data_IF_306534537572
#
_entry.id   IF_306534537572
#
_cell.length_a   1.000
_cell.length_b   1.000
_cell.length_c   1.000
_cell.angle_alpha   90.00
_cell.angle_beta   90.00
_cell.angle_gamma   90.00
#
_symmetry.space_group_name_H-M   'P 1'
#
loop_
_entity.id
_entity.type
_entity.pdbx_description
1 polymer ?
#
# COMPACT_ATOMS: atom_id res chain seq x y z
N UNK A 1 6.57 -5.31 -21.03
CA UNK A 1 6.28 -5.91 -19.90
C UNK A 1 7.13 -5.04 -18.86
N UNK A 2 7.07 -4.34 -18.11
CA UNK A 2 8.42 -3.62 -16.78
C UNK A 2 8.59 -4.65 -15.88
N UNK A 3 10.20 -4.79 -16.17
CA UNK A 3 10.47 -5.60 -14.63
C UNK A 3 11.99 -4.85 -14.11
N UNK A 4 11.80 -4.81 -13.28
CA UNK A 4 12.97 -4.04 -12.32
C UNK A 4 13.35 -4.97 -11.05
N UNK A 5 15.09 -4.88 -11.14
CA UNK A 5 15.53 -5.60 -10.20
C UNK A 5 16.80 -4.80 -9.87
N UNK A 6 16.87 -4.80 -8.75
CA UNK A 6 17.64 -3.01 -8.59
C UNK A 6 18.51 -3.33 -7.05
N UNK A 7 19.37 -3.16 -6.50
CA UNK A 7 20.55 -3.39 -5.66
C UNK A 7 20.99 -1.90 -5.23
N UNK A 8 21.25 -1.33 -3.93
CA UNK A 8 21.77 -0.19 -3.64
C UNK A 8 21.82 -0.55 -2.06
N UNK A 9 23.26 -0.08 -1.74
CA UNK A 9 23.52 0.50 -0.31
C UNK A 9 23.34 2.05 -0.58
N UNK A 10 22.63 2.45 0.38
CA UNK A 10 22.56 3.64 1.03
C UNK A 10 23.02 3.89 2.92
N UNK A 11 24.53 4.25 2.71
CA UNK A 11 24.33 4.46 4.61
C UNK A 11 23.80 5.48 4.89
N UNK A 12 23.60 5.19 6.43
CA UNK A 12 24.21 4.19 7.46
C UNK A 12 24.00 2.93 7.44
N UNK A 13 22.37 2.77 7.17
CA UNK A 13 21.96 1.29 7.33
C UNK A 13 21.07 0.96 6.36
N UNK A 14 20.81 1.32 5.10
CA UNK A 14 19.80 0.81 4.51
C UNK A 14 19.99 0.12 3.29
N UNK A 15 19.88 -1.37 3.34
CA UNK A 15 20.93 -1.82 1.31
C UNK A 15 19.18 -2.44 0.99
N UNK A 16 18.75 -1.96 -0.25
CA UNK A 16 17.86 -1.96 -1.28
C UNK A 16 18.25 -3.36 -1.90
N UNK A 17 17.62 -3.86 -2.16
CA UNK A 17 17.67 -5.42 -2.91
C UNK A 17 15.99 -5.85 -3.12
N UNK A 18 15.74 -5.24 -3.99
CA UNK A 18 14.49 -5.57 -5.03
C UNK A 18 14.45 -6.27 -6.16
N UNK A 19 13.48 -7.05 -6.51
CA UNK A 19 12.64 -7.57 -7.80
C UNK A 19 11.53 -7.62 -8.03
N UNK A 20 10.80 -7.37 -8.94
CA UNK A 20 9.30 -7.10 -9.30
C UNK A 20 8.92 -7.13 -11.16
N UNK A 21 7.58 -6.84 -10.93
CA UNK A 21 7.53 -7.12 -12.12
C UNK A 21 6.15 -5.59 -12.16
N UNK A 22 5.55 -4.70 -13.16
CA UNK A 22 4.83 -3.97 -12.90
C UNK A 22 3.75 -4.35 -13.97
N UNK A 23 2.82 -4.60 -13.71
CA UNK A 23 1.48 -5.12 -15.02
C UNK A 23 1.49 -3.59 -15.10
N UNK A 24 0.22 -4.27 -16.07
CA UNK A 24 -0.52 -2.84 -16.39
C UNK A 24 -1.59 -2.51 -15.62
N UNK A 25 -1.79 -1.14 -15.56
CA UNK A 25 -2.20 -0.67 -14.05
C UNK A 25 -1.73 -0.31 -12.88
N UNK A 26 -2.17 -0.36 -11.89
CA UNK A 26 -1.75 0.16 -10.56
C UNK A 26 -1.04 -0.78 -9.72
N UNK A 27 0.17 -0.62 -9.59
CA UNK A 27 1.41 -1.43 -8.23
C UNK A 27 1.43 -0.62 -7.15
N UNK A 28 1.01 -1.15 -6.25
CA UNK A 28 1.32 -0.29 -4.77
C UNK A 28 2.41 -0.61 -3.77
N UNK A 29 3.41 0.04 -3.87
CA UNK A 29 4.34 -0.11 -2.74
C UNK A 29 4.15 0.99 -1.67
N UNK A 30 4.03 -0.43 -0.77
CA UNK A 30 3.66 -0.20 0.75
C UNK A 30 4.77 -0.31 1.75
N UNK A 31 5.07 0.43 2.72
CA UNK A 31 6.20 -0.31 3.63
C UNK A 31 6.33 1.09 4.92
N UNK A 32 7.40 1.20 5.39
CA UNK A 32 7.79 1.80 6.49
C UNK A 32 8.30 3.16 5.85
N UNK A 33 8.48 3.93 6.63
CA UNK A 33 8.59 5.85 6.31
C UNK A 33 10.10 5.55 5.65
N UNK A 34 11.06 4.47 6.17
CA UNK A 34 12.37 4.56 6.00
C UNK A 34 12.93 2.95 5.42
N UNK A 35 11.87 2.56 4.40
CA UNK A 35 12.31 1.43 3.69
C UNK A 35 13.36 1.04 2.45
N UNK A 36 12.83 2.31 1.99
CA UNK A 36 13.28 2.97 0.93
C UNK A 36 12.87 2.87 -0.80
N UNK A 37 10.97 3.33 0.02
CA UNK A 37 10.63 3.32 -0.79
C UNK A 37 10.32 4.68 -2.41
N UNK A 38 10.99 5.59 -1.65
CA UNK A 38 11.30 6.94 -2.52
C UNK A 38 12.63 6.16 -3.30
N UNK A 39 13.39 6.30 -2.54
CA UNK A 39 14.35 5.11 -3.06
C UNK A 39 14.12 4.54 -4.67
N UNK A 40 12.99 3.57 -4.50
CA UNK A 40 12.90 2.56 -5.58
C UNK A 40 12.54 3.42 -6.71
N UNK A 41 11.45 4.78 -6.64
CA UNK A 41 11.23 5.74 -7.72
C UNK A 41 12.10 6.47 -8.44
N UNK A 42 13.34 6.87 -7.48
CA UNK A 42 14.43 7.51 -7.80
C UNK A 42 15.21 6.73 -8.49
N UNK A 43 15.99 5.35 -8.65
CA UNK A 43 16.35 4.26 -9.26
C UNK A 43 15.74 4.31 -10.45
N UNK A 44 14.47 4.03 -10.40
CA UNK A 44 13.27 4.35 -11.65
C UNK A 44 13.34 4.99 -12.27
N UNK A 45 13.16 6.58 -11.92
CA UNK A 45 13.85 7.48 -12.63
C UNK A 45 14.78 8.00 -12.97
N UNK A 46 16.19 7.67 -12.68
CA UNK A 46 17.42 7.88 -13.26
C UNK A 46 17.84 8.85 -12.21
N UNK A 47 17.09 9.48 -11.08
CA UNK A 47 17.61 10.62 -10.00
C UNK A 47 18.81 9.76 -9.55
N UNK A 48 18.75 8.54 -8.99
CA UNK A 48 19.99 7.26 -8.65
C UNK A 48 20.28 6.62 -9.33
N UNK A 49 21.22 6.22 -9.40
CA UNK A 49 22.38 4.91 -9.98
C UNK A 49 21.58 3.98 -8.99
N UNK A 50 21.45 2.51 -9.89
CA UNK A 50 21.79 1.27 -9.20
C UNK A 50 23.13 1.19 -8.93
N UNK A 51 23.55 0.03 -7.74
CA UNK A 51 25.09 -0.53 -8.04
C UNK A 51 24.94 -1.55 -8.76
N UNK A 52 23.73 -2.55 -8.44
CA UNK A 52 23.61 -3.82 -9.21
C UNK A 52 22.39 -3.92 -10.05
N UNK A 53 21.91 -5.02 -11.02
CA UNK A 53 20.52 -4.86 -11.68
C UNK A 53 20.65 -4.02 -13.06
N UNK A 54 19.40 -4.70 -13.42
CA UNK A 54 17.98 -4.31 -14.37
C UNK A 54 17.18 -3.11 -14.47
N UNK A 55 16.68 -2.87 -15.20
CA UNK A 55 15.37 -1.77 -15.40
C UNK A 55 15.12 -2.32 -16.60
N UNK A 56 14.08 -2.40 -17.09
CA UNK A 56 12.90 -3.36 -18.48
C UNK A 56 12.18 -2.44 -18.49
N UNK A 57 11.88 -1.58 -19.43
CA UNK A 57 10.92 -0.71 -18.85
C UNK A 57 10.07 -1.20 -21.10
N UNK A 58 9.25 -1.64 -21.45
CA UNK A 58 8.18 -1.82 -22.74
C UNK A 58 9.45 -2.50 -23.49
N UNK A 59 10.28 -3.48 -23.24
CA UNK A 59 11.24 -3.69 -23.80
C UNK A 59 12.48 -3.17 -24.21
N UNK A 60 12.34 -2.19 -23.34
CA UNK A 60 13.68 -0.91 -23.20
C UNK A 60 14.38 -1.17 -22.40
N UNK A 61 16.12 -0.94 -22.61
CA UNK A 61 16.88 -1.64 -21.21
C UNK A 61 16.95 -0.16 -20.55
N UNK A 62 16.45 0.21 -19.48
CA UNK A 62 16.66 1.82 -19.06
C UNK A 62 18.03 1.64 -18.08
N UNK A 63 18.32 0.48 -17.61
CA UNK A 63 19.58 0.43 -16.47
C UNK A 63 19.92 -1.50 -16.84
N UNK A 64 21.17 -1.36 -17.10
CA UNK A 64 21.69 -2.64 -17.11
C UNK A 64 23.03 -3.26 -16.45
N UNK A 65 23.85 -3.23 -15.03
CA UNK A 65 24.93 -3.06 -14.46
C UNK A 65 26.04 -3.69 -15.36
N UNK A 66 25.75 -4.49 -15.95
CA UNK A 66 26.36 -5.77 -16.59
C UNK A 66 27.00 -5.29 -18.02
N UNK A 67 25.79 -4.81 -18.27
CA UNK A 67 25.57 -4.04 -19.98
C UNK A 67 26.38 -2.47 -19.74
N UNK A 68 26.74 -2.15 -18.72
CA UNK A 68 26.94 -0.74 -18.27
C UNK A 68 26.45 0.12 -19.60
N UNK A 69 24.57 -0.02 -19.22
CA UNK A 69 23.54 0.85 -19.96
C UNK A 69 23.39 1.77 -18.58
N UNK A 70 23.02 3.00 -18.75
CA UNK A 70 22.35 3.78 -17.54
C UNK A 70 21.87 5.20 -18.61
N UNK A 71 20.73 4.97 -19.25
CA UNK A 71 19.71 5.74 -19.52
C UNK A 71 19.30 7.43 -18.51
N UNK A 72 19.64 8.58 -19.14
CA UNK A 72 19.59 9.58 -18.24
C UNK A 72 18.15 9.67 -17.80
N UNK A 73 18.06 10.09 -17.02
CA UNK A 73 16.36 10.22 -16.05
C UNK A 73 15.64 11.09 -17.67
N UNK A 74 16.54 12.22 -17.79
CA UNK A 74 15.39 13.17 -19.07
C UNK A 74 14.78 12.10 -20.35
N UNK A 75 15.47 10.78 -20.53
CA UNK A 75 15.70 10.03 -21.64
C UNK A 75 14.48 8.99 -21.46
N UNK A 76 14.31 8.61 -20.06
CA UNK A 76 13.70 7.24 -19.48
C UNK A 76 12.36 7.64 -20.25
N UNK A 77 11.52 8.50 -19.93
CA UNK A 77 9.97 9.10 -20.76
C UNK A 77 9.00 8.49 -19.10
N UNK A 78 9.66 8.96 -18.21
CA UNK A 78 9.38 8.29 -16.63
C UNK A 78 8.50 9.55 -16.30
N UNK A 79 6.86 10.07 -16.32
CA UNK A 79 6.10 10.62 -15.24
C UNK A 79 6.11 10.38 -13.70
N UNK A 80 6.50 11.61 -13.11
CA UNK A 80 7.25 11.60 -11.55
C UNK A 80 6.25 12.67 -11.05
N UNK A 81 5.44 12.11 -10.26
CA UNK A 81 4.44 13.08 -9.11
C UNK A 81 5.25 12.69 -7.86
N UNK A 82 5.62 13.97 -7.70
CA UNK A 82 6.57 13.99 -6.27
C UNK A 82 5.79 14.31 -4.55
N UNK A 83 6.20 13.55 -3.60
CA UNK A 83 5.82 13.88 -2.50
C UNK A 83 4.74 15.55 -1.64
N UNK A 84 6.23 16.44 -2.39
CA UNK A 84 5.67 17.92 -2.74
C UNK A 84 5.66 18.04 -4.27
N UNK A 85 4.17 18.29 -4.29
CA UNK A 85 3.91 18.54 -5.93
C UNK A 85 4.99 19.20 -6.85
N UNK A 86 6.20 19.83 -6.36
CA UNK A 86 7.51 20.00 -7.16
C UNK A 86 7.17 20.68 -8.83
N UNK A 87 6.18 21.56 -8.47
CA UNK A 87 5.62 22.86 -9.43
C UNK A 87 7.22 23.38 -9.76
N UNK A 88 7.95 24.14 -10.87
CA UNK A 88 8.45 25.60 -11.24
C UNK A 88 7.86 26.57 -10.61
N UNK A 89 7.85 27.05 -9.17
CA UNK A 89 7.52 28.44 -8.57
C UNK A 89 7.42 29.72 -9.43
N UNK A 90 8.25 29.55 -10.73
CA UNK A 90 8.19 31.03 -11.44
C UNK A 90 7.80 30.74 -12.61
N UNK A 91 7.23 29.75 -13.16
CA UNK A 91 5.97 29.00 -13.80
C UNK A 91 4.54 28.88 -13.79
N UNK A 92 4.02 29.71 -14.41
CA UNK A 92 2.20 29.62 -14.26
C UNK A 92 1.86 27.89 -14.63
N UNK A 93 1.00 27.45 -14.27
CA UNK A 93 0.31 26.41 -14.37
C UNK A 93 0.02 25.90 -15.78
N UNK A 94 0.13 26.62 -16.53
CA UNK A 94 0.13 26.26 -17.92
C UNK A 94 1.77 26.00 -18.21
N UNK A 95 2.75 27.23 -18.40
CA UNK A 95 4.19 26.41 -18.41
C UNK A 95 4.54 25.55 -17.63
N UNK A 96 3.94 25.18 -16.65
CA UNK A 96 4.11 23.93 -16.30
C UNK A 96 4.06 22.70 -16.64
N UNK A 97 2.60 22.64 -16.97
CA UNK A 97 2.31 21.50 -17.90
C UNK A 97 3.15 21.59 -19.40
N UNK A 98 2.99 23.12 -20.08
CA UNK A 98 3.85 23.08 -21.10
C UNK A 98 4.92 22.42 -21.38
N UNK A 99 6.23 22.40 -19.98
CA UNK A 99 7.38 22.12 -19.75
C UNK A 99 7.51 20.79 -20.10
N UNK A 100 6.94 19.63 -19.72
CA UNK A 100 6.85 18.17 -20.05
C UNK A 100 6.39 17.94 -21.54
N UNK A 101 5.83 18.70 -21.82
CA UNK A 101 5.74 18.81 -23.99
C UNK A 101 6.40 19.26 -24.52
N UNK A 102 7.67 19.35 -24.06
CA UNK A 102 9.14 20.11 -25.07
C UNK A 102 9.32 19.63 -25.95
N UNK A 103 9.29 17.77 -26.14
CA UNK A 103 9.48 17.49 -27.33
C UNK A 103 8.56 17.30 -28.26
N UNK A 104 7.29 17.93 -28.58
CA UNK A 104 6.15 18.26 -29.56
C UNK A 104 6.73 19.30 -30.26
N UNK A 105 6.10 19.10 -31.21
CA UNK A 105 6.12 20.41 -32.18
C UNK A 105 5.10 21.51 -31.78
N UNK A 106 5.37 22.96 -32.19
CA UNK A 106 5.23 23.91 -31.57
C UNK A 106 3.57 23.78 -31.14
N UNK A 107 2.71 23.62 -32.54
CA UNK A 107 1.09 23.91 -32.91
C UNK A 107 0.86 22.74 -31.67
N UNK A 108 0.98 21.45 -32.04
CA UNK A 108 0.64 20.22 -31.10
C UNK A 108 0.90 20.49 -29.91
N UNK A 109 2.17 20.59 -29.84
CA UNK A 109 2.44 21.20 -27.92
C UNK A 109 0.96 22.53 -27.69
N UNK A 110 0.50 22.99 -27.91
CA UNK A 110 -0.15 24.20 -27.43
C UNK A 110 -1.54 23.21 -27.59
N UNK A 111 -2.45 22.71 -28.83
CA UNK A 111 -3.46 22.17 -28.61
C UNK A 111 -3.53 20.51 -26.90
N UNK A 112 -2.33 19.96 -27.11
CA UNK A 112 -2.08 19.05 -26.07
C UNK A 112 -2.24 20.11 -24.50
N UNK A 113 -1.62 21.07 -24.42
CA UNK A 113 -1.49 21.75 -23.14
C UNK A 113 -2.85 22.40 -22.95
N UNK A 114 -3.81 23.11 -23.57
CA UNK A 114 -5.20 23.58 -23.95
C UNK A 114 -5.84 22.25 -23.42
N UNK A 115 -5.94 21.04 -24.33
CA UNK A 115 -6.60 19.24 -24.04
C UNK A 115 -6.51 19.03 -22.19
N UNK A 116 -4.97 19.08 -21.78
CA UNK A 116 -4.89 18.44 -20.64
C UNK A 116 -5.20 19.39 -19.20
N UNK A 117 -5.11 20.46 -20.04
CA UNK A 117 -5.55 21.77 -18.56
C UNK A 117 -7.62 21.49 -18.51
N UNK A 118 -7.64 21.31 -20.09
CA UNK A 118 -9.36 21.47 -19.17
C UNK A 118 -9.48 19.95 -19.17
N UNK A 119 -8.86 18.51 -19.41
CA UNK A 119 -9.47 17.45 -18.35
C UNK A 119 -8.74 17.33 -17.11
N UNK A 120 -8.10 18.09 -16.80
CA UNK A 120 -7.32 18.33 -15.43
C UNK A 120 -8.14 19.33 -14.47
N UNK A 121 -9.38 20.29 -15.25
CA UNK A 121 -10.44 21.46 -14.58
C UNK A 121 -9.41 22.82 -14.34
N UNK A 122 -8.03 22.53 -14.92
CA UNK A 122 -7.27 23.98 -14.93
C UNK A 122 -7.15 24.94 -15.73
N UNK A 123 -8.41 24.91 -16.44
CA UNK A 123 -8.46 25.78 -17.14
C UNK A 123 -8.46 27.51 -16.88
N UNK A 124 -9.34 27.78 -15.54
CA UNK A 124 -9.34 29.16 -14.91
C UNK A 124 -7.77 29.71 -14.16
N UNK A 125 -7.33 28.65 -13.64
CA UNK A 125 -6.00 28.51 -13.09
C UNK A 125 -4.80 28.96 -14.14
N UNK A 126 -4.94 28.39 -15.05
CA UNK A 126 -3.90 27.86 -16.30
C UNK A 126 -2.71 29.32 -15.88
N UNK A 127 -3.14 30.60 -15.46
CA UNK A 127 -2.31 31.57 -16.02
C UNK A 127 -1.30 32.04 -14.57
N UNK A 128 -1.96 31.22 -13.42
CA UNK A 128 -1.48 31.64 -12.03
C UNK A 128 -0.30 30.80 -11.95
N UNK A 129 0.50 31.29 -10.58
CA UNK A 129 1.46 30.25 -10.59
C UNK A 129 1.20 29.27 -9.67
N UNK A 130 2.07 28.42 -8.93
CA UNK A 130 1.91 27.38 -7.63
C UNK A 130 1.36 28.39 -6.56
N UNK A 131 2.35 29.68 -6.17
CA UNK A 131 1.76 29.59 -5.06
C UNK A 131 0.75 30.97 -4.67
N UNK A 132 -0.36 30.90 -6.37
CA UNK A 132 -1.92 31.77 -6.06
C UNK A 132 -2.48 30.50 -5.73
N UNK A 133 -2.18 28.82 -5.69
CA UNK A 133 -3.60 28.38 -5.95
C UNK A 133 -3.35 27.11 -5.17
N UNK A 134 -4.45 26.74 -5.03
CA UNK A 134 -4.89 25.34 -3.42
C UNK A 134 -3.88 24.16 -4.05
N UNK A 135 -3.47 23.62 -2.83
CA UNK A 135 -2.57 22.61 -2.54
C UNK A 135 -3.33 21.41 -3.56
N UNK A 136 -5.01 20.97 -3.59
CA UNK A 136 -5.34 20.14 -4.62
C UNK A 136 -5.06 20.10 -6.10
N UNK A 137 -5.39 22.08 -6.30
CA UNK A 137 -4.64 22.32 -7.98
C UNK A 137 -3.32 22.13 -8.63
N UNK A 138 -2.59 22.26 -7.10
CA UNK A 138 -1.12 22.44 -7.36
C UNK A 138 -1.07 20.62 -7.67
N UNK A 139 -1.15 19.65 -6.81
CA UNK A 139 -1.70 18.24 -7.56
C UNK A 139 -1.96 18.03 -8.67
N UNK A 140 -2.97 18.02 -9.36
CA UNK A 140 -3.52 18.48 -10.76
C UNK A 140 -2.94 18.74 -11.47
N UNK A 141 -2.08 19.78 -11.29
CA UNK A 141 -1.15 20.42 -12.49
C UNK A 141 -0.43 19.56 -12.48
N UNK A 142 0.35 18.67 -10.99
CA UNK A 142 1.57 18.05 -11.08
C UNK A 142 1.80 16.76 -11.80
N UNK A 143 0.28 16.55 -11.74
CA UNK A 143 -0.26 15.46 -12.19
C UNK A 143 -0.87 15.67 -13.69
N UNK A 144 -1.36 16.45 -14.18
CA UNK A 144 -1.33 16.75 -15.91
C UNK A 144 -0.11 16.79 -15.86
N UNK A 145 1.17 17.64 -15.72
CA UNK A 145 2.56 17.96 -16.10
C UNK A 145 3.17 16.35 -16.37
N UNK A 146 3.02 15.36 -15.43
CA UNK A 146 3.40 14.02 -15.31
C UNK A 146 2.82 13.18 -16.60
N UNK A 147 1.97 13.53 -17.17
CA UNK A 147 1.32 12.38 -18.07
C UNK A 147 0.91 13.64 -19.31
N UNK A 148 1.25 14.41 -19.54
CA UNK A 148 1.35 15.07 -20.96
C UNK A 148 2.24 14.51 -22.09
N UNK A 149 3.44 14.07 -21.65
CA UNK A 149 4.75 13.41 -22.14
C UNK A 149 4.44 12.07 -22.72
N UNK A 150 3.25 11.74 -22.60
CA UNK A 150 3.04 10.32 -23.24
C UNK A 150 4.23 8.87 -22.27
N UNK A 151 4.47 9.11 -20.54
CA UNK A 151 5.05 8.74 -20.49
C UNK A 151 5.03 7.14 -20.49
N UNK A 152 6.10 6.18 -20.42
CA UNK A 152 6.08 4.67 -20.35
C UNK A 152 5.88 4.06 -19.41
N UNK A 153 6.22 4.55 -18.28
CA UNK A 153 5.84 3.90 -16.91
C UNK A 153 5.92 5.78 -15.87
N UNK A 154 4.55 5.49 -15.40
CA UNK A 154 4.19 6.40 -14.08
C UNK A 154 4.50 6.23 -12.47
N UNK A 155 5.59 7.08 -11.89
CA UNK A 155 5.98 7.28 -10.48
C UNK A 155 5.51 8.13 -9.59
N UNK A 156 4.48 8.13 -8.81
CA UNK A 156 3.89 8.64 -7.61
C UNK A 156 4.59 8.26 -6.17
N UNK A 157 4.79 9.34 -5.69
CA UNK A 157 5.36 9.57 -4.07
C UNK A 157 4.85 9.85 -3.76
N UNK A 158 3.95 9.23 -2.44
CA UNK A 158 3.20 9.84 -1.59
C UNK A 158 2.63 11.27 -1.32
N UNK A 159 2.08 11.33 -2.60
CA UNK A 159 1.71 13.13 -2.34
C UNK A 159 0.17 13.13 -2.26
N UNK A 160 -0.58 12.58 -1.37
CA UNK A 160 -1.81 12.46 -1.46
C UNK A 160 -3.01 12.56 -2.25
N UNK A 161 -2.69 11.48 -3.26
CA UNK A 161 -3.44 11.41 -4.28
C UNK A 161 -4.40 10.86 -3.84
N UNK A 162 -5.64 10.82 -4.28
CA UNK A 162 -7.33 10.66 -3.88
C UNK A 162 -7.49 9.46 -4.70
N UNK A 163 -8.22 8.76 -5.17
CA UNK A 163 -9.01 7.52 -6.02
C UNK A 163 -9.34 8.71 -6.87
N UNK A 164 -10.23 9.06 -7.18
CA UNK A 164 -11.04 9.68 -8.20
C UNK A 164 -9.51 10.66 -9.31
N UNK A 165 -8.63 10.76 -8.99
CA UNK A 165 -7.29 11.30 -9.72
C UNK A 165 -6.81 10.36 -9.66
N UNK A 166 -6.18 9.19 -8.90
CA UNK A 166 -5.81 8.02 -9.81
C UNK A 166 -6.69 7.43 -11.17
N UNK A 167 -7.53 7.22 -10.74
CA UNK A 167 -8.54 7.01 -11.85
C UNK A 167 -8.81 7.28 -13.19
N UNK A 168 -8.56 9.23 -13.34
CA UNK A 168 -8.39 9.78 -14.05
C UNK A 168 -7.25 9.19 -15.02
N UNK A 169 -5.79 9.20 -14.20
CA UNK A 169 -4.78 9.01 -14.51
C UNK A 169 -4.74 7.50 -15.55
N UNK A 170 -5.40 6.86 -14.75
CA UNK A 170 -5.50 5.53 -15.48
C UNK A 170 -6.00 5.07 -17.03
N UNK A 171 -7.39 6.51 -16.92
CA UNK A 171 -8.44 6.46 -18.47
C UNK A 171 -7.42 7.21 -19.37
N UNK A 172 -6.27 7.87 -18.61
CA UNK A 172 -5.44 8.89 -19.87
C UNK A 172 -3.96 9.01 -20.36
N UNK A 173 -3.37 7.70 -19.37
CA UNK A 173 -2.18 6.91 -19.69
C UNK A 173 -2.59 5.53 -19.23
N UNK A 174 -1.83 4.80 -20.17
CA UNK A 174 -1.72 3.43 -20.43
C UNK A 174 -0.89 3.14 -19.93
N UNK A 175 0.33 3.60 -19.52
CA UNK A 175 1.40 3.35 -18.49
C UNK A 175 1.17 2.36 -17.05
N UNK A 176 2.19 1.42 -16.48
CA UNK A 176 2.21 1.00 -15.48
C UNK A 176 2.29 2.13 -14.71
N UNK A 177 1.84 2.06 -13.42
CA UNK A 177 1.70 2.99 -12.45
C UNK A 177 2.30 2.43 -11.32
N UNK A 178 3.72 2.93 -10.75
CA UNK A 178 3.90 2.43 -9.41
C UNK A 178 3.49 3.47 -8.27
N UNK A 179 2.74 3.53 -6.97
CA UNK A 179 2.46 4.21 -6.35
C UNK A 179 2.90 4.04 -5.07
N UNK A 180 3.62 4.88 -4.46
CA UNK A 180 4.10 5.20 -3.01
C UNK A 180 2.75 5.25 -2.24
N UNK A 181 2.25 4.53 -1.27
CA UNK A 181 1.67 5.47 -0.37
C UNK A 181 1.39 4.53 0.89
N UNK A 182 0.69 5.07 2.04
CA UNK A 182 0.98 4.45 3.46
C UNK A 182 -0.65 4.46 3.55
N UNK A 183 -1.22 4.55 2.67
CA UNK A 183 -3.05 4.25 2.41
C UNK A 183 -3.23 3.22 2.18
N UNK A 184 -3.74 2.06 3.10
CA UNK A 184 -4.32 0.70 2.75
C UNK A 184 -5.05 0.82 2.34
N UNK A 185 -6.64 1.66 2.37
CA UNK A 185 -7.55 1.64 2.01
C UNK A 185 -7.51 1.93 0.16
N UNK A 186 -6.71 3.29 0.16
CA UNK A 186 -6.51 3.21 -1.54
C UNK A 186 -5.41 2.33 -2.43
N UNK A 187 -4.69 1.45 -1.30
CA UNK A 187 -4.33 0.46 -2.01
C UNK A 187 -5.31 -1.19 -2.52
N UNK A 188 -6.51 -0.67 -1.82
CA UNK A 188 -7.32 -1.76 -2.16
C UNK A 188 -8.12 -1.54 -2.86
N UNK A 189 -8.57 -0.16 -3.32
CA UNK A 189 -9.35 0.29 -3.97
C UNK A 189 -8.87 1.14 -5.13
N UNK A 190 -8.02 0.94 -6.01
CA UNK A 190 -7.11 1.24 -6.58
C UNK A 190 -6.09 0.55 -7.50
N UNK A 191 -5.37 -0.39 -6.86
CA UNK A 191 -4.36 -1.17 -6.99
C UNK A 191 -4.49 -2.45 -7.04
N UNK A 192 -4.09 -2.84 -8.26
CA UNK A 192 -3.99 -4.57 -8.59
C UNK A 192 -3.49 -5.38 -7.92
N UNK A 193 -2.25 -4.92 -7.54
CA UNK A 193 -0.80 -5.35 -7.02
C UNK A 193 -0.11 -4.55 -6.15
N UNK A 194 -0.01 -5.23 -4.83
CA UNK A 194 0.48 -4.69 -3.82
C UNK A 194 1.66 -6.01 -3.39
N UNK A 195 2.61 -4.88 -3.29
CA UNK A 195 4.53 -4.73 -2.79
C UNK A 195 4.58 -4.30 -1.54
N UNK A 196 4.67 -5.32 -0.41
CA UNK A 196 5.22 -5.07 0.63
C UNK A 196 6.83 -4.65 1.08
N UNK A 197 7.62 -3.65 1.04
CA UNK A 197 9.00 -3.02 1.64
C UNK A 197 8.95 -3.30 2.70
N UNK A 198 10.03 -4.09 3.47
CA UNK A 198 10.68 -3.94 4.73
C UNK A 198 12.16 -4.37 4.43
N UNK A 199 12.90 -3.36 5.33
CA UNK A 199 14.47 -3.66 5.06
C UNK A 199 15.38 -3.59 3.97
N UNK A 200 14.76 -2.56 2.89
CA UNK A 200 15.01 -2.98 1.69
C UNK A 200 14.80 -4.01 0.62
N UNK A 201 13.72 -4.57 1.59
CA UNK A 201 13.36 -6.18 0.30
C UNK A 201 11.95 -6.01 0.25
N UNK A 202 10.86 -6.84 -0.50
CA UNK A 202 10.19 -7.39 -1.16
C UNK A 202 9.48 -8.38 0.06
N UNK A 203 9.18 -8.21 1.02
CA UNK A 203 8.87 -9.66 1.86
C UNK A 203 7.59 -10.47 1.65
N UNK A 204 6.62 -9.72 0.56
CA UNK A 204 5.13 -9.91 0.45
C UNK A 204 4.48 -9.16 -0.82
N UNK A 205 3.88 -10.12 -1.66
CA UNK A 205 3.55 -9.69 -2.70
C UNK A 205 1.99 -10.43 -3.56
N UNK A 206 1.31 -9.65 -3.61
CA UNK A 206 -0.03 -10.08 -4.16
C UNK A 206 -1.19 -9.16 -4.39
N UNK A 207 -2.77 -9.62 -4.62
CA UNK A 207 -3.81 -8.59 -4.27
C UNK A 207 -4.17 -8.23 -3.31
N UNK A 208 -4.11 -6.86 -3.26
CA UNK A 208 -4.19 -6.16 -1.90
C UNK A 208 -4.92 -6.61 -0.73
N UNK A 209 -5.94 -7.60 -1.50
CA UNK A 209 -6.98 -7.83 -0.21
C UNK A 209 -6.07 -8.90 0.36
N UNK A 210 -5.26 -10.10 -0.63
CA UNK A 210 -5.56 -11.42 -0.32
C UNK A 210 -4.00 -11.00 0.49
N UNK A 211 -3.22 -10.39 0.43
CA UNK A 211 -2.21 -9.62 1.13
C UNK A 211 -2.34 -9.50 2.52
N UNK A 212 -3.62 -8.41 2.88
CA UNK A 212 -3.98 -7.97 4.10
C UNK A 212 -4.71 -9.23 4.79
N UNK A 213 -5.55 -10.11 3.76
CA UNK A 213 -5.74 -11.18 4.68
C UNK A 213 -5.16 -12.25 5.04
N UNK A 214 -3.87 -12.14 4.22
CA UNK A 214 -2.68 -13.72 4.80
C UNK A 214 -1.74 -12.77 4.64
N UNK A 215 -0.78 -12.31 5.94
CA UNK A 215 0.40 -12.14 5.85
C UNK A 215 1.13 -13.07 6.42
N UNK A 216 2.22 -13.86 5.61
CA UNK A 216 3.30 -14.56 5.34
C UNK A 216 3.98 -14.25 6.59
N UNK A 217 4.10 -13.12 7.36
CA UNK A 217 5.06 -13.42 8.59
C UNK A 217 4.63 -12.14 9.40
N UNK A 218 5.28 -11.89 10.98
CA UNK A 218 4.56 -11.08 11.84
C UNK A 218 4.75 -9.52 11.18
N UNK A 219 5.88 -9.79 10.21
CA UNK A 219 6.64 -8.07 10.13
C UNK A 219 5.48 -7.71 9.64
N UNK A 220 5.15 -8.33 8.58
CA UNK A 220 3.60 -8.19 7.54
C UNK A 220 2.92 -7.50 8.11
N UNK A 221 2.63 -8.85 8.93
CA UNK A 221 0.91 -8.36 10.03
C UNK A 221 1.20 -6.95 10.57
N UNK A 222 2.13 -7.03 11.63
CA UNK A 222 2.43 -5.56 11.77
C UNK A 222 2.55 -4.20 10.93
N UNK A 223 3.16 -4.19 9.85
CA UNK A 223 3.14 -3.21 8.80
C UNK A 223 1.88 -2.90 8.22
N UNK A 224 1.27 -4.05 7.96
CA UNK A 224 -0.41 -3.94 7.89
C UNK A 224 -1.22 -3.34 9.09
N UNK A 225 -0.77 -3.27 10.31
CA UNK A 225 -1.64 -2.52 10.89
C UNK A 225 -2.45 -3.64 11.91
N UNK A 226 -2.21 -5.12 11.29
CA UNK A 226 -2.80 -6.14 12.32
C UNK A 226 -2.27 -6.10 13.73
N UNK A 227 -3.04 -5.79 14.96
CA UNK A 227 -3.26 -5.55 16.03
C UNK A 227 -3.10 -6.84 16.86
N UNK A 228 -4.27 -7.69 16.58
CA UNK A 228 -4.57 -9.07 17.33
C UNK A 228 -2.87 -10.25 16.98
N UNK A 229 -2.26 -10.27 17.71
CA UNK A 229 -1.01 -10.87 17.24
C UNK A 229 -0.79 -11.70 18.56
N UNK A 230 -1.13 -12.52 19.05
CA UNK A 230 -0.75 -13.75 19.11
C UNK A 230 0.10 -15.03 19.69
N UNK A 231 1.03 -15.32 20.73
CA UNK A 231 2.30 -16.52 20.43
C UNK A 231 1.54 -17.31 21.48
N UNK A 232 1.37 -18.36 20.96
CA UNK A 232 0.67 -19.16 21.67
C UNK A 232 1.29 -20.91 21.23
N UNK A 233 0.86 -21.74 22.06
CA UNK A 233 1.86 -23.52 21.62
C UNK A 233 0.59 -24.18 21.20
N UNK A 234 0.91 -25.19 20.40
CA UNK A 234 -0.27 -26.34 19.97
C UNK A 234 -0.23 -27.46 20.86
N UNK A 235 -1.10 -27.12 21.34
CA UNK A 235 -2.03 -28.17 22.49
C UNK A 235 -2.60 -29.29 21.69
N UNK A 236 -3.24 -29.26 20.71
CA UNK A 236 -3.39 -30.51 20.11
C UNK A 236 -3.79 -30.66 18.27
N UNK A 237 -3.26 -31.83 17.79
CA UNK A 237 -3.73 -31.60 15.95
C UNK A 237 -4.37 -32.89 16.05
N UNK A 238 -5.33 -32.38 15.28
CA UNK A 238 -6.32 -33.80 14.72
C UNK A 238 -6.75 -33.85 13.36
N UNK A 239 -6.01 -34.42 12.40
CA UNK A 239 -5.92 -34.42 11.30
C UNK A 239 -7.53 -34.83 10.82
N UNK A 240 -7.94 -35.90 11.45
CA UNK A 240 -9.42 -36.40 10.98
C UNK A 240 -10.25 -35.54 10.87
N UNK A 241 -10.19 -34.38 11.63
CA UNK A 241 -11.28 -33.62 12.21
C UNK A 241 -10.86 -32.05 11.09
N UNK A 242 -10.13 -31.79 11.01
CA UNK A 242 -9.11 -30.73 10.05
C UNK A 242 -8.83 -29.72 11.15
N UNK A 243 -8.53 -29.74 12.40
CA UNK A 243 -8.57 -29.14 13.33
C UNK A 243 -7.44 -29.24 14.00
N UNK A 244 -6.64 -28.06 14.64
CA UNK A 244 -5.81 -27.79 15.43
C UNK A 244 -6.35 -26.90 16.75
N UNK A 245 -5.75 -27.20 18.14
CA UNK A 245 -6.19 -26.80 19.18
C UNK A 245 -4.85 -25.66 19.54
N UNK A 246 -4.86 -24.19 20.04
CA UNK A 246 -4.02 -23.38 20.18
C UNK A 246 -4.15 -23.01 21.56
N UNK A 247 -3.14 -23.17 22.02
CA UNK A 247 -3.13 -22.69 23.65
C UNK A 247 -2.47 -20.94 23.64
N UNK A 248 -3.06 -20.10 24.76
CA UNK A 248 -2.69 -18.59 24.55
C UNK A 248 -2.51 -18.51 26.09
N UNK A 249 -2.13 -17.73 26.28
CA UNK A 249 -1.76 -17.42 28.09
C UNK A 249 -3.40 -17.22 29.31
N UNK A 250 -4.02 -16.90 28.42
CA UNK A 250 -5.29 -16.52 28.80
C UNK A 250 -6.69 -17.40 28.70
N UNK A 251 -6.38 -17.60 27.12
CA UNK A 251 -7.62 -18.54 26.32
C UNK A 251 -7.44 -19.97 25.45
N UNK A 252 -7.69 -20.51 24.95
CA UNK A 252 -7.68 -21.35 23.84
C UNK A 252 -8.71 -20.87 22.70
N UNK A 253 -8.31 -21.71 21.49
CA UNK A 253 -9.22 -21.46 20.34
C UNK A 253 -8.59 -22.86 19.67
N UNK A 254 -10.17 -23.01 18.62
CA UNK A 254 -9.49 -24.03 17.77
C UNK A 254 -9.47 -23.37 16.30
N UNK A 255 -8.63 -23.78 15.44
CA UNK A 255 -8.34 -23.28 13.99
C UNK A 255 -8.67 -24.73 13.50
N UNK A 256 -8.11 -24.49 12.00
CA UNK A 256 -7.99 -25.26 10.88
C UNK A 256 -6.62 -25.94 11.32
N UNK A 257 -6.27 -27.00 10.57
CA UNK A 257 -5.32 -28.28 11.08
C UNK A 257 -3.89 -27.83 10.36
N UNK A 258 -3.33 -27.34 11.37
CA UNK A 258 -1.81 -26.61 10.62
C UNK A 258 -0.61 -27.81 10.61
N UNK A 259 -0.02 -27.31 9.44
CA UNK A 259 0.33 -28.61 8.60
C UNK A 259 1.59 -28.53 8.90
N UNK A 260 2.74 -29.27 8.87
CA UNK A 260 4.34 -28.94 9.28
C UNK A 260 4.14 -28.88 11.03
N UNK A 261 3.68 -28.13 11.87
CA UNK A 261 3.45 -28.28 13.46
C UNK A 261 3.37 -29.55 14.19
N UNK A 262 3.92 -29.15 15.56
CA UNK A 262 3.96 -30.66 16.12
C UNK A 262 3.13 -30.14 17.78
N UNK A 263 2.56 -31.23 18.51
CA UNK A 263 2.35 -30.51 20.08
C UNK A 263 3.47 -30.10 20.29
N UNK A 264 3.56 -29.06 20.92
CA UNK A 264 4.28 -28.17 22.06
C UNK A 264 4.86 -27.13 21.43
N UNK A 265 5.07 -27.00 19.74
CA UNK A 265 5.18 -26.11 19.13
C UNK A 265 4.92 -24.94 19.58
N UNK A 266 5.91 -23.42 19.55
CA UNK A 266 5.26 -22.16 19.49
C UNK A 266 4.98 -21.38 17.94
N UNK A 267 3.45 -20.71 17.95
CA UNK A 267 3.50 -20.24 16.70
C UNK A 267 2.95 -18.83 17.10
N UNK A 268 2.80 -17.99 16.15
CA UNK A 268 1.84 -17.05 16.06
C UNK A 268 0.58 -16.98 15.47
N UNK A 269 -0.18 -15.83 15.94
CA UNK A 269 -1.36 -16.24 15.34
C UNK A 269 -2.16 -14.76 14.99
N UNK A 270 -2.33 -14.37 13.89
CA UNK A 270 -2.79 -13.02 13.60
C UNK A 270 -4.15 -13.29 13.07
N UNK A 271 -5.12 -12.09 13.98
CA UNK A 271 -6.27 -11.79 13.09
C UNK A 271 -6.41 -10.07 13.00
N UNK A 272 -7.02 -9.96 11.86
CA UNK A 272 -8.10 -8.53 11.55
C UNK A 272 -8.57 -8.57 12.54
N UNK A 273 -8.97 -6.81 13.28
CA UNK A 273 -9.65 -6.55 14.23
C UNK A 273 -11.19 -6.24 13.35
N UNK A 274 -11.38 -6.22 12.48
CA UNK A 274 -12.64 -6.32 11.63
C UNK A 274 -13.22 -7.65 11.44
N UNK A 275 -12.21 -8.78 11.43
CA UNK A 275 -12.79 -10.40 11.92
C UNK A 275 -12.96 -11.00 12.54
N UNK A 276 -13.00 -9.83 13.83
CA UNK A 276 -13.45 -10.49 15.45
C UNK A 276 -15.42 -10.11 14.82
N UNK A 277 -15.47 -11.34 15.45
CA UNK A 277 -17.27 -10.84 16.19
C UNK A 277 -17.44 -10.52 17.58
N UNK A 278 -18.41 -9.66 18.21
CA UNK A 278 -18.32 -9.28 19.59
C UNK A 278 -19.72 -9.62 19.73
N UNK A 279 -19.87 -10.56 21.01
CA UNK A 279 -21.31 -10.52 21.92
C UNK A 279 -21.37 -10.12 22.57
N UNK A 280 -22.67 -9.94 23.34
CA UNK A 280 -23.25 -9.18 24.26
C UNK A 280 -23.74 -10.87 25.26
N UNK A 281 -23.38 -10.90 26.58
CA UNK A 281 -23.81 -11.74 27.62
C UNK A 281 -23.00 -13.26 27.71
N UNK A 282 -23.18 -14.20 28.01
CA UNK A 282 -22.25 -15.37 27.88
C UNK A 282 -22.50 -16.64 27.07
N UNK A 283 -22.57 -15.81 25.65
CA UNK A 283 -22.43 -16.99 24.86
C UNK A 283 -21.13 -17.75 24.98
N UNK A 284 -21.40 -19.29 24.80
CA UNK A 284 -20.22 -19.95 25.36
C UNK A 284 -20.14 -21.12 23.25
N UNK A 285 -20.71 -20.05 22.27
CA UNK A 285 -19.69 -20.35 21.12
C UNK A 285 -18.29 -21.19 21.62
N UNK A 286 -18.00 -21.93 20.26
CA UNK A 286 -16.82 -22.37 19.86
C UNK A 286 -16.14 -21.07 19.73
N UNK A 287 -14.85 -20.76 20.08
CA UNK A 287 -13.91 -20.03 20.64
C UNK A 287 -14.05 -18.59 20.58
N UNK A 288 -14.93 -18.57 21.52
CA UNK A 288 -15.45 -17.24 22.04
C UNK A 288 -14.72 -16.88 23.29
N UNK A 289 -14.15 -16.17 23.55
CA UNK A 289 -13.50 -15.45 25.00
C UNK A 289 -14.01 -14.31 25.40
N UNK A 290 -14.30 -15.30 26.82
CA UNK A 290 -15.16 -13.68 27.33
C UNK A 290 -13.78 -12.76 28.23
N UNK A 291 -14.08 -11.28 27.77
CA UNK A 291 -12.75 -9.83 27.37
C UNK A 291 -13.78 -9.56 27.92
N UNK A 292 -13.20 -8.72 29.19
CA UNK A 292 -13.51 -7.43 29.80
C UNK A 292 -13.20 -6.30 28.99
N UNK A 293 -14.25 -5.59 28.23
CA UNK A 293 -14.27 -3.89 27.62
C UNK A 293 -13.29 -3.02 27.69
N UNK A 294 -11.61 -2.65 27.93
CA UNK A 294 -11.47 -1.51 28.61
C UNK A 294 -11.39 -0.09 27.99
N UNK A 295 -11.61 0.22 26.74
CA UNK A 295 -11.79 1.27 25.88
C UNK A 295 -13.11 1.04 24.16
N UNK A 296 -13.13 2.22 24.27
CA UNK A 296 -14.07 2.05 23.01
C UNK A 296 -13.84 3.32 21.95
N UNK A 297 -13.26 3.36 21.26
CA UNK A 297 -13.21 4.75 20.38
C UNK A 297 -13.33 4.83 18.99
N UNK A 298 -14.40 5.75 19.19
CA UNK A 298 -15.33 6.17 17.78
C UNK A 298 -14.33 6.73 16.56
N UNK A 299 -14.34 5.69 15.52
CA UNK A 299 -14.05 6.31 14.13
C UNK A 299 -15.21 6.61 13.25
N UNK A 300 -14.38 6.90 12.03
CA UNK A 300 -15.54 7.49 11.23
C UNK A 300 -16.76 6.81 11.00
N UNK A 301 -16.21 5.88 10.66
CA UNK A 301 -17.77 4.96 10.35
C UNK A 301 -17.87 3.19 10.81
N UNK A 302 -16.97 3.37 12.40
CA UNK A 302 -16.24 2.49 12.88
C UNK A 302 -16.25 2.36 14.30
N UNK A 303 -16.36 1.75 15.33
CA UNK A 303 -15.75 1.74 16.62
C UNK A 303 -14.81 0.55 17.03
N UNK A 304 -13.61 1.22 17.36
CA UNK A 304 -12.35 -0.09 18.01
C UNK A 304 -12.61 -0.30 19.39
N UNK A 305 -12.84 -1.31 19.17
CA UNK A 305 -13.15 -1.89 20.70
C UNK A 305 -11.70 -2.47 21.25
N UNK A 306 -10.92 -2.03 22.62
CA UNK A 306 -9.82 -2.64 23.11
C UNK A 306 -10.04 -3.50 24.34
N UNK A 307 -9.86 -4.84 24.16
CA UNK A 307 -10.62 -5.62 25.25
C UNK A 307 -9.35 -6.55 26.16
N UNK A 308 -9.36 -6.74 27.44
CA UNK A 308 -8.59 -7.65 28.40
C UNK A 308 -7.85 -8.19 27.14
N UNK A 309 -6.08 -8.85 27.90
CA UNK A 309 -5.65 -9.78 26.88
C UNK A 309 -5.15 -8.99 25.66
N UNK A 310 -5.19 -7.73 25.16
CA UNK A 310 -4.79 -7.61 24.55
C UNK A 310 -5.53 -7.69 23.00
N UNK A 311 -6.71 -8.00 23.26
CA UNK A 311 -7.74 -8.29 22.09
C UNK A 311 -8.20 -6.89 21.86
N UNK A 312 -8.26 -6.44 20.02
CA UNK A 312 -8.72 -5.43 19.30
C UNK A 312 -10.01 -6.10 18.68
N UNK A 313 -11.51 -5.51 18.85
CA UNK A 313 -12.09 -5.87 17.61
C UNK A 313 -11.96 -4.43 16.71
N UNK A 314 -13.28 -4.33 15.67
CA UNK A 314 -13.84 -3.25 14.70
C UNK A 314 -15.25 -3.63 14.88
N UNK A 315 -16.26 -3.16 15.01
CA UNK A 315 -17.24 -3.34 14.77
C UNK A 315 -18.15 -2.06 13.93
N UNK A 316 -19.01 -2.17 13.48
CA UNK A 316 -19.98 -0.98 12.71
C UNK A 316 -21.02 0.10 14.04
N UNK A 317 -20.95 1.07 13.89
CA UNK A 317 -21.34 2.56 14.34
C UNK A 317 -22.70 1.76 15.22
N UNK A 318 -23.61 1.23 14.61
CA UNK A 318 -25.04 0.68 15.10
C UNK A 318 -24.61 -0.57 15.78
N UNK A 319 -23.77 -1.37 15.34
CA UNK A 319 -24.12 -2.81 16.25
C UNK A 319 -23.15 -2.31 18.07
N UNK A 320 -22.56 -1.37 17.53
CA UNK A 320 -21.87 -0.75 18.99
C UNK A 320 -22.76 -0.16 19.86
N UNK A 321 -24.08 0.43 19.19
CA UNK A 321 -25.22 1.46 19.75
C UNK A 321 -26.07 0.32 20.64
N UNK A 322 -26.18 -0.68 19.72
CA UNK A 322 -27.06 -1.79 20.22
C UNK A 322 -26.23 -2.60 21.74
N UNK A 323 -24.89 -2.27 21.64
CA UNK A 323 -24.32 -3.51 22.24
C UNK A 323 -23.84 -2.62 23.83
N UNK A 324 -23.61 -1.32 23.77
CA UNK A 324 -23.05 -0.49 24.59
C UNK A 324 -22.93 -0.84 26.02
N UNK A 325 -24.65 -0.84 26.60
CA UNK A 325 -24.92 -0.58 27.88
C UNK A 325 -24.46 -2.32 28.76
N UNK A 326 -24.07 -3.26 27.56
CA UNK A 326 -23.84 -4.83 28.32
C UNK A 326 -22.76 -4.23 29.48
N UNK A 327 -22.75 -5.90 30.44
CA UNK A 327 -21.79 -5.90 31.45
C UNK A 327 -20.66 -6.41 31.14
N UNK A 328 -21.28 -7.93 30.16
CA UNK A 328 -20.41 -8.78 29.66
C UNK A 328 -20.29 -8.72 28.16
N UNK A 329 -19.27 -8.93 28.26
CA UNK A 329 -18.57 -8.94 26.88
C UNK A 329 -17.84 -10.58 26.10
N UNK A 330 -18.08 -10.70 24.86
CA UNK A 330 -17.52 -12.38 24.65
C UNK A 330 -16.95 -11.92 23.18
N UNK A 331 -15.78 -12.22 22.66
CA UNK A 331 -15.20 -12.04 21.58
C UNK A 331 -14.82 -13.47 21.01
N UNK A 332 -15.68 -13.78 19.69
CA UNK A 332 -15.38 -14.49 18.57
C UNK A 332 -14.39 -14.54 18.00
N UNK A 333 -13.28 -15.33 18.11
CA UNK A 333 -12.54 -15.90 16.77
C UNK A 333 -13.11 -16.83 15.90
N UNK A 334 -14.10 -16.25 14.76
CA UNK A 334 -14.04 -17.31 13.43
C UNK A 334 -12.63 -18.24 12.88
N UNK A 335 -13.04 -19.36 12.86
CA UNK A 335 -11.64 -20.12 12.61
C UNK A 335 -11.25 -19.53 11.20
N UNK A 336 -12.22 -19.13 10.05
CA UNK A 336 -11.34 -19.11 9.24
C UNK A 336 -10.71 -17.63 8.95
N UNK A 337 -10.54 -17.20 10.00
CA UNK A 337 -10.39 -15.52 10.56
C UNK A 337 -8.64 -15.71 10.65
N UNK A 338 -8.14 -16.55 11.22
CA UNK A 338 -7.10 -17.09 11.69
C UNK A 338 -6.14 -16.95 10.72
N UNK A 339 -5.17 -16.84 10.95
CA UNK A 339 -3.32 -17.32 10.46
C UNK A 339 -2.85 -17.29 11.42
N UNK A 340 -1.76 -18.82 11.07
CA UNK A 340 -1.17 -19.05 11.68
C UNK A 340 0.95 -18.59 10.85
N UNK A 341 1.54 -17.84 11.41
CA UNK A 341 2.83 -17.18 10.93
C UNK A 341 3.82 -17.78 11.68
#
# INVERSE_FOLDING_TARGET
>A
MTHARLGKKVPPSLSLDVEFDLPPGVTALYGRRESGRTLVLDLLAGFATPASGRILVNDAILFDAAARVNVPARLRRCGYIFQRDALFPHLTVRQNVAFAAAGWPRLERHRRVVETLDRFQLAETADLLPREIAPEIRLRAATARAVIGEPQLLLIDHCGIGEPLLAQLQTLSHAPVLLVTDDLDLCCTAASQLLVLEGGRIVQRGAPLEVLDAPESIEVARLLGITNLFQGTVAALDPGRNTSRLEFEHFSLTCPYIRGHFRGDRVWMAVGAGKLRVHAGDDTGANCVPAPLVRASERSQSVRLEFAYGITAEISREEFARQKDNKSWQVEFPPAALRIL
#
